data_IF_018109424023
#
_entry.id   IF_018109424023
#
_cell.length_a   1.000
_cell.length_b   1.000
_cell.length_c   1.000
_cell.angle_alpha   90.00
_cell.angle_beta   90.00
_cell.angle_gamma   90.00
#
_symmetry.space_group_name_H-M   'P 1'
#
loop_
_entity.id
_entity.type
_entity.pdbx_description
1 polymer ?
#
# COMPACT_ATOMS: atom_id res chain seq x y z
N UNK A 1 -54.21 39.45 17.54
CA UNK A 1 -53.42 40.49 16.08
C UNK A 1 -51.82 40.22 15.88
N UNK A 2 -52.07 39.78 14.99
CA UNK A 2 -50.41 40.29 14.42
C UNK A 2 -50.88 41.37 13.57
N UNK A 3 -49.49 42.33 12.87
CA UNK A 3 -48.00 41.60 12.67
C UNK A 3 -47.01 42.98 13.64
N UNK A 4 -46.18 42.73 13.22
CA UNK A 4 -45.37 43.27 12.06
C UNK A 4 -43.61 42.93 12.59
N UNK A 5 -42.66 42.46 11.31
CA UNK A 5 -41.29 42.63 11.75
C UNK A 5 -40.25 43.67 11.74
N UNK A 6 -39.25 44.02 12.49
CA UNK A 6 -38.14 44.71 11.65
C UNK A 6 -36.58 44.08 12.14
N UNK A 7 -35.66 44.05 11.42
CA UNK A 7 -34.37 44.23 10.82
C UNK A 7 -33.84 44.80 11.93
N UNK A 8 -32.94 43.78 12.40
CA UNK A 8 -31.52 44.25 13.41
C UNK A 8 -30.29 43.69 12.41
N UNK A 9 -29.99 43.97 11.19
CA UNK A 9 -28.86 43.45 10.89
C UNK A 9 -27.31 44.10 11.12
N UNK A 10 -26.66 43.23 11.90
CA UNK A 10 -25.32 43.20 12.51
C UNK A 10 -24.49 43.63 11.56
N UNK A 11 -23.87 44.71 11.53
CA UNK A 11 -22.79 45.45 10.66
C UNK A 11 -21.02 44.62 10.73
N UNK A 12 -20.91 44.02 10.22
CA UNK A 12 -19.45 44.13 10.22
C UNK A 12 -19.14 44.27 9.45
N UNK A 13 -17.81 45.19 9.90
CA UNK A 13 -16.67 46.23 9.01
C UNK A 13 -15.90 45.77 8.32
N UNK A 14 -15.72 46.03 7.16
CA UNK A 14 -14.93 45.88 5.96
C UNK A 14 -13.48 46.55 6.90
N UNK A 15 -12.58 45.45 6.49
CA UNK A 15 -11.25 46.12 6.67
C UNK A 15 -10.85 45.59 5.47
N UNK A 16 -9.96 46.09 4.85
CA UNK A 16 -9.11 45.44 3.83
C UNK A 16 -7.80 45.39 4.63
N UNK A 17 -6.10 44.93 4.27
CA UNK A 17 -6.28 44.33 3.05
C UNK A 17 -4.95 43.58 2.87
N UNK A 18 -4.70 42.90 1.73
CA UNK A 18 -3.19 42.41 1.49
C UNK A 18 -2.70 41.39 2.49
N UNK A 19 -3.35 39.97 2.30
CA UNK A 19 -2.98 38.72 2.32
C UNK A 19 -2.61 38.29 1.18
N UNK A 20 -1.42 38.48 1.04
CA UNK A 20 -1.02 37.82 -0.26
C UNK A 20 -0.83 36.89 -0.62
N UNK A 21 -1.56 36.10 -1.88
CA UNK A 21 -1.77 34.95 -2.32
C UNK A 21 -0.36 33.84 -2.55
N UNK A 22 0.15 33.92 -1.65
CA UNK A 22 1.67 33.13 -1.74
C UNK A 22 0.78 31.54 -1.87
N UNK A 23 1.04 30.85 -3.25
CA UNK A 23 0.66 30.06 -4.00
C UNK A 23 1.74 29.27 -3.52
N UNK A 24 1.39 28.29 -2.49
CA UNK A 24 2.37 27.08 -1.61
C UNK A 24 2.71 26.24 -3.27
N UNK A 25 3.75 26.19 -3.90
CA UNK A 25 3.70 25.09 -4.87
C UNK A 25 3.59 23.60 -3.83
N UNK A 26 2.68 23.08 -4.92
CA UNK A 26 2.71 21.71 -4.78
C UNK A 26 3.68 21.01 -4.99
N UNK A 27 4.66 20.66 -4.74
CA UNK A 27 6.15 20.04 -4.91
C UNK A 27 5.92 19.39 -6.07
N UNK A 28 6.04 20.11 -7.53
CA UNK A 28 6.12 19.18 -8.88
C UNK A 28 7.03 18.01 -8.90
N UNK A 29 6.62 16.98 -9.34
CA UNK A 29 7.29 15.98 -9.10
C UNK A 29 8.20 15.96 -10.79
N UNK A 30 9.34 16.44 -10.55
CA UNK A 30 10.47 17.04 -11.46
C UNK A 30 10.93 15.56 -12.56
N UNK A 31 10.83 14.25 -11.70
CA UNK A 31 11.29 13.04 -12.15
C UNK A 31 10.38 12.23 -12.60
N UNK A 32 9.26 12.89 -13.18
CA UNK A 32 7.64 12.56 -13.98
C UNK A 32 8.52 11.77 -15.68
N UNK A 33 9.44 12.53 -16.32
CA UNK A 33 9.74 12.50 -17.50
C UNK A 33 10.63 11.44 -18.00
N UNK A 34 9.94 10.26 -18.83
CA UNK A 34 11.28 9.30 -19.15
C UNK A 34 11.60 8.37 -18.33
N UNK A 35 11.45 7.98 -17.18
CA UNK A 35 12.19 6.84 -16.28
C UNK A 35 11.56 5.60 -16.66
N UNK A 36 11.52 4.48 -16.66
CA UNK A 36 10.86 3.20 -17.07
C UNK A 36 10.54 2.50 -15.31
N UNK A 37 9.77 1.47 -15.14
CA UNK A 37 9.34 1.24 -13.94
C UNK A 37 10.50 0.00 -13.86
N UNK A 38 11.14 -0.58 -12.95
CA UNK A 38 11.74 -1.99 -12.37
C UNK A 38 10.76 -3.25 -13.30
N UNK A 39 10.43 -3.70 -13.79
CA UNK A 39 9.52 -4.42 -13.88
C UNK A 39 10.52 -5.70 -14.40
N UNK A 40 10.11 -6.19 -13.69
CA UNK A 40 11.13 -7.98 -13.48
C UNK A 40 10.33 -9.17 -14.19
N UNK A 41 11.28 -10.28 -14.69
CA UNK A 41 10.66 -11.20 -15.34
C UNK A 41 10.23 -12.29 -14.22
N UNK A 42 8.95 -13.63 -14.24
CA UNK A 42 8.78 -14.23 -12.91
C UNK A 42 9.92 -15.19 -13.21
N UNK A 43 10.39 -15.43 -13.71
CA UNK A 43 11.87 -16.48 -13.98
C UNK A 43 12.95 -15.54 -13.10
N UNK A 44 13.14 -14.66 -13.04
CA UNK A 44 14.42 -13.46 -12.02
C UNK A 44 14.00 -13.77 -10.73
N UNK A 45 12.48 -13.86 -10.22
CA UNK A 45 12.54 -13.89 -9.41
C UNK A 45 13.02 -14.78 -7.67
N UNK A 46 12.87 -15.99 -8.04
CA UNK A 46 13.79 -17.16 -7.70
C UNK A 46 15.62 -16.81 -7.37
N UNK A 47 16.14 -15.60 -8.22
CA UNK A 47 17.36 -15.18 -8.31
C UNK A 47 17.29 -14.07 -7.01
N UNK A 48 16.27 -13.24 -6.72
CA UNK A 48 16.57 -12.49 -5.89
C UNK A 48 16.06 -13.01 -4.51
N UNK A 49 15.20 -14.40 -4.31
CA UNK A 49 14.72 -14.55 -3.30
C UNK A 49 15.98 -15.04 -2.63
N UNK A 50 17.37 -15.86 -3.26
CA UNK A 50 18.17 -16.44 -2.57
C UNK A 50 19.62 -15.27 -2.65
N UNK A 51 19.23 -13.89 -2.74
CA UNK A 51 20.34 -13.04 -2.69
C UNK A 51 19.84 -12.30 -1.14
N UNK A 52 18.50 -12.19 -0.82
CA UNK A 52 18.33 -11.27 0.58
C UNK A 52 17.98 -12.32 1.53
N UNK A 53 18.92 -11.99 3.11
CA UNK A 53 18.37 -12.68 3.56
C UNK A 53 17.41 -13.21 4.36
N UNK A 54 16.95 -11.74 4.32
CA UNK A 54 15.53 -11.62 5.43
C UNK A 54 14.41 -10.76 4.58
N UNK A 55 13.60 -10.87 3.23
CA UNK A 55 13.30 -10.46 2.59
C UNK A 55 12.20 -9.61 2.86
N UNK A 56 11.64 -8.69 2.76
CA UNK A 56 10.50 -7.97 2.75
C UNK A 56 9.86 -7.93 1.24
N UNK A 57 8.85 -8.96 1.25
CA UNK A 57 7.94 -8.76 -0.12
C UNK A 57 6.71 -8.87 -0.32
N UNK A 58 6.19 -7.38 -1.30
CA UNK A 58 4.74 -6.84 -1.08
C UNK A 58 3.87 -7.77 -2.28
N UNK A 59 2.80 -8.07 -1.53
CA UNK A 59 2.10 -8.90 -2.79
C UNK A 59 0.61 -8.08 -2.71
N UNK A 60 0.34 -7.73 -3.95
CA UNK A 60 -1.17 -7.17 -4.18
C UNK A 60 -1.81 -7.68 -5.23
N UNK A 61 -2.68 -8.43 -4.30
CA UNK A 61 -3.74 -9.21 -4.95
C UNK A 61 -4.89 -8.50 -5.77
N UNK A 62 -5.18 -8.61 -6.83
CA UNK A 62 -6.26 -7.67 -7.77
C UNK A 62 -6.37 -6.61 -7.50
N UNK A 63 -5.65 -5.39 -7.25
CA UNK A 63 -5.77 -4.12 -7.08
C UNK A 63 -5.97 -3.47 -8.08
N UNK A 64 -7.52 -2.75 -8.45
CA UNK A 64 -7.92 -2.23 -9.69
C UNK A 64 -7.74 -0.65 -10.04
N UNK A 65 -7.28 0.01 -8.95
CA UNK A 65 -6.98 1.68 -9.45
C UNK A 65 -5.43 1.70 -9.43
N UNK A 66 -5.13 2.29 -10.24
CA UNK A 66 -3.93 2.75 -10.68
C UNK A 66 -3.35 3.96 -9.96
N UNK A 67 -4.48 4.62 -9.17
CA UNK A 67 -3.60 5.62 -7.93
C UNK A 67 -3.37 4.67 -6.89
N UNK A 68 -4.24 3.66 -6.00
CA UNK A 68 -4.27 2.90 -5.13
C UNK A 68 -3.08 1.63 -5.43
N UNK A 69 -2.35 1.64 -6.75
CA UNK A 69 -0.94 0.47 -6.92
C UNK A 69 -0.08 1.39 -7.36
N UNK A 70 0.16 2.72 -7.68
CA UNK A 70 0.66 3.66 -7.56
C UNK A 70 1.56 4.00 -5.69
N UNK A 71 0.28 4.49 -5.05
CA UNK A 71 0.53 4.70 -3.48
C UNK A 71 0.81 3.51 -2.95
N UNK A 72 0.50 2.17 -2.93
CA UNK A 72 1.15 0.95 -3.06
C UNK A 72 2.83 0.51 -2.85
N UNK A 73 3.07 1.34 -4.35
CA UNK A 73 4.82 1.00 -4.95
C UNK A 73 5.36 2.78 -4.07
N UNK A 74 4.80 3.43 -3.92
CA UNK A 74 5.15 4.06 -2.89
C UNK A 74 5.79 3.73 -1.92
N UNK A 75 4.32 3.53 -0.54
CA UNK A 75 4.78 2.53 0.52
C UNK A 75 5.91 2.02 0.47
N UNK A 76 5.63 0.91 -0.35
CA UNK A 76 6.63 -0.39 -0.69
C UNK A 76 8.05 -0.06 -0.48
N UNK A 77 8.35 1.28 -1.35
CA UNK A 77 9.43 1.13 -1.69
C UNK A 77 10.28 2.68 -0.33
N UNK A 78 9.41 3.24 0.42
CA UNK A 78 9.62 4.01 1.72
C UNK A 78 9.58 3.06 2.82
N UNK A 79 9.41 1.78 2.50
CA UNK A 79 9.53 0.99 3.63
C UNK A 79 10.56 -0.39 3.57
N UNK A 80 11.25 0.28 2.55
CA UNK A 80 12.65 -0.74 2.38
C UNK A 80 11.91 -2.03 1.36
N UNK A 81 10.91 -2.43 1.02
CA UNK A 81 10.37 -3.68 0.12
C UNK A 81 11.27 -4.10 -0.70
N UNK A 82 11.88 -5.22 -1.06
CA UNK A 82 12.98 -6.21 -2.14
C UNK A 82 12.26 -6.61 -3.22
N UNK A 83 10.70 -6.45 -3.05
CA UNK A 83 10.21 -6.60 -4.88
C UNK A 83 8.69 -6.45 -4.06
N UNK A 84 7.57 -6.34 -5.16
CA UNK A 84 6.37 -6.26 -5.18
C UNK A 84 6.32 -6.99 -6.33
N UNK A 85 4.84 -7.84 -5.73
CA UNK A 85 4.03 -9.08 -6.66
C UNK A 85 2.74 -8.63 -7.17
N UNK A 86 2.87 -8.76 -8.49
CA UNK A 86 1.23 -8.32 -8.53
C UNK A 86 0.69 -9.03 -9.92
N UNK A 87 -0.51 -9.82 -9.59
CA UNK A 87 -0.80 -10.94 -10.83
C UNK A 87 -1.14 -10.01 -12.02
N UNK A 88 -0.67 -10.72 -13.08
CA UNK A 88 -0.63 -10.20 -14.78
C UNK A 88 -2.30 -9.85 -14.61
N UNK A 89 -3.21 -10.60 -14.40
CA UNK A 89 -5.03 -11.04 -14.74
C UNK A 89 -5.04 -10.26 -13.66
N UNK A 90 -6.51 -9.67 -13.68
CA UNK A 90 -7.47 -9.25 -12.87
C UNK A 90 -7.00 -8.05 -11.43
N UNK A 91 -5.78 -7.36 -12.38
CA UNK A 91 -5.10 -5.98 -11.47
C UNK A 91 -4.77 -5.44 -12.48
N UNK A 92 -4.84 -3.75 -12.40
CA UNK A 92 -3.96 -2.86 -12.99
C UNK A 92 -2.77 -2.92 -13.33
N UNK A 93 -2.72 -2.60 -14.37
CA UNK A 93 -1.04 -2.63 -15.10
C UNK A 93 -0.27 -1.33 -14.63
N UNK A 94 1.00 -1.45 -14.47
CA UNK A 94 1.75 -0.59 -13.99
C UNK A 94 1.33 0.65 -15.33
N UNK A 95 0.46 1.31 -15.26
CA UNK A 95 0.39 2.31 -15.46
C UNK A 95 1.44 3.87 -15.56
N UNK A 96 1.14 4.74 -16.39
CA UNK A 96 1.87 6.08 -16.40
C UNK A 96 1.15 6.97 -14.91
N UNK A 97 0.27 6.55 -14.54
CA UNK A 97 -0.58 7.14 -13.45
C UNK A 97 0.15 6.69 -12.00
N UNK A 98 -0.27 5.20 -12.12
CA UNK A 98 0.72 4.48 -11.36
C UNK A 98 2.63 5.04 -10.94
N UNK A 99 2.79 4.96 -11.82
CA UNK A 99 4.46 5.63 -11.97
C UNK A 99 4.52 7.15 -11.21
N UNK A 100 3.89 7.70 -11.79
CA UNK A 100 3.36 9.21 -11.52
C UNK A 100 3.32 9.49 -9.82
N UNK A 101 2.09 8.79 -9.38
CA UNK A 101 1.89 8.49 -8.19
C UNK A 101 2.68 7.62 -7.22
N UNK A 102 3.51 6.85 -7.61
CA UNK A 102 4.97 6.22 -6.95
C UNK A 102 5.79 7.46 -6.69
N UNK A 103 6.32 8.11 -7.22
CA UNK A 103 7.06 9.38 -6.84
C UNK A 103 8.23 8.49 -6.72
N UNK A 104 9.01 7.52 -7.75
CA UNK A 104 10.19 6.99 -8.01
C UNK A 104 10.33 5.41 -7.59
N UNK A 105 9.26 5.09 -6.72
CA UNK A 105 9.08 3.79 -6.11
C UNK A 105 8.82 2.60 -7.04
N UNK A 106 7.79 2.87 -8.18
CA UNK A 106 8.27 2.15 -9.17
C UNK A 106 9.72 1.58 -9.96
N UNK A 107 10.04 2.62 -9.60
CA UNK A 107 11.48 2.98 -10.79
C UNK A 107 12.58 2.11 -9.52
N UNK A 108 12.69 2.41 -8.38
CA UNK A 108 13.72 2.01 -7.57
C UNK A 108 13.19 0.13 -6.91
N UNK A 109 11.96 -0.20 -6.81
CA UNK A 109 11.65 -1.54 -6.30
C UNK A 109 11.34 -2.29 -7.39
N UNK A 110 12.03 -3.15 -7.77
CA UNK A 110 11.64 -4.72 -8.54
C UNK A 110 9.96 -5.04 -8.42
N UNK A 111 9.34 -4.73 -9.86
CA UNK A 111 8.04 -5.09 -9.57
C UNK A 111 7.79 -6.70 -10.61
N UNK A 112 7.23 -7.64 -9.75
CA UNK A 112 7.08 -9.24 -10.70
C UNK A 112 5.64 -9.14 -11.09
N UNK A 113 5.76 -9.05 -12.40
CA UNK A 113 4.07 -9.55 -12.98
C UNK A 113 3.99 -10.81 -13.22
N UNK A 114 2.75 -11.60 -12.04
CA UNK A 114 3.15 -13.25 -11.88
C UNK A 114 1.58 -13.71 -12.44
N UNK A 115 1.79 -14.94 -13.33
CA UNK A 115 0.70 -15.48 -13.78
C UNK A 115 -0.05 -16.64 -13.02
N UNK A 116 0.76 -16.81 -12.23
CA UNK A 116 -0.61 -17.83 -11.45
C UNK A 116 -0.10 -17.41 -9.37
N UNK A 117 -0.51 -16.37 -8.78
CA UNK A 117 -0.18 -15.46 -7.54
C UNK A 117 -0.17 -16.87 -6.57
N UNK A 118 -1.22 -17.91 -6.74
CA UNK A 118 -1.41 -18.92 -5.83
C UNK A 118 0.27 -19.71 -5.72
N UNK A 119 0.55 -19.98 -7.34
CA UNK A 119 1.62 -21.03 -7.18
C UNK A 119 3.05 -19.93 -6.97
N UNK A 120 2.77 -18.83 -7.07
CA UNK A 120 4.20 -17.81 -6.56
C UNK A 120 4.28 -17.80 -5.17
N UNK A 121 2.66 -18.01 -4.18
CA UNK A 121 2.97 -17.74 -2.76
C UNK A 121 3.72 -19.11 -2.15
N UNK A 122 3.31 -19.98 -3.16
CA UNK A 122 4.06 -21.66 -2.34
C UNK A 122 5.43 -21.45 -2.81
N UNK A 123 5.87 -21.05 -3.78
CA UNK A 123 7.26 -20.86 -4.35
C UNK A 123 7.93 -20.17 -2.98
N UNK A 124 7.41 -19.10 -2.76
CA UNK A 124 8.27 -18.11 -2.01
C UNK A 124 8.02 -18.97 -0.28
N UNK A 125 7.37 -19.35 0.09
CA UNK A 125 7.25 -20.41 1.49
C UNK A 125 8.13 -21.99 1.15
N UNK A 126 7.80 -22.06 0.45
CA UNK A 126 9.70 -22.69 -0.30
C UNK A 126 10.94 -22.40 0.08
N UNK A 127 11.33 -21.34 -0.21
CA UNK A 127 11.99 -20.53 0.35
C UNK A 127 12.15 -19.81 1.64
N UNK A 128 10.82 -20.41 2.53
CA UNK A 128 11.29 -20.17 3.60
C UNK A 128 10.58 -18.71 4.14
N UNK A 129 9.61 -18.13 3.25
CA UNK A 129 9.06 -16.91 3.58
C UNK A 129 7.68 -16.94 3.80
N UNK A 130 7.34 -16.39 5.15
CA UNK A 130 6.30 -16.58 5.89
C UNK A 130 5.31 -15.68 4.95
N UNK A 131 3.95 -16.24 4.76
CA UNK A 131 3.29 -15.43 3.78
C UNK A 131 1.99 -14.97 4.54
N UNK A 132 2.08 -13.34 5.53
CA UNK A 132 1.08 -13.29 5.89
C UNK A 132 -0.35 -12.23 5.06
N UNK A 133 -1.88 -12.42 5.07
CA UNK A 133 -2.46 -12.08 4.37
C UNK A 133 -3.42 -11.19 5.42
N UNK A 134 -3.74 -9.93 4.45
CA UNK A 134 -4.81 -8.96 5.51
C UNK A 134 -5.90 -8.86 5.20
N UNK A 135 -6.98 -9.52 6.48
CA UNK A 135 -8.68 -9.56 6.04
C UNK A 135 -8.85 -8.86 7.26
N UNK A 136 -10.18 -7.90 6.71
CA UNK A 136 -10.32 -7.15 8.61
C UNK A 136 -12.14 -8.28 8.73
N UNK A 137 -12.20 -8.99 8.09
CA UNK A 137 -13.03 -9.79 8.47
C UNK A 137 -12.69 -11.51 8.47
N UNK A 138 -11.89 -11.84 8.19
CA UNK A 138 -11.13 -13.40 8.04
C UNK A 138 -9.75 -13.37 9.27
N UNK A 139 -9.45 -11.74 9.82
CA UNK A 139 -8.23 -11.83 10.41
C UNK A 139 -7.87 -12.23 11.68
N UNK A 140 -7.25 -13.16 12.27
CA UNK A 140 -7.34 -13.97 13.34
C UNK A 140 -5.94 -13.53 14.37
N UNK A 141 -5.13 -12.61 13.87
CA UNK A 141 -4.35 -12.10 14.82
C UNK A 141 -4.12 -10.39 14.05
N UNK A 142 -4.26 -9.30 15.58
CA UNK A 142 -4.07 -7.83 15.83
C UNK A 142 -2.56 -7.93 14.78
N UNK A 143 -2.33 -6.65 13.95
CA UNK A 143 -1.62 -6.68 13.22
C UNK A 143 0.05 -6.31 14.08
N UNK A 144 -0.49 -5.57 15.33
CA UNK A 144 0.39 -5.04 16.58
C UNK A 144 0.60 -6.29 17.36
N UNK A 145 -0.28 -7.44 17.32
CA UNK A 145 0.38 -8.94 18.12
C UNK A 145 1.21 -9.64 17.39
N UNK A 146 1.33 -9.47 16.16
CA UNK A 146 2.11 -10.53 15.66
C UNK A 146 3.66 -10.01 15.11
N UNK A 147 4.26 -11.59 15.09
CA UNK A 147 5.66 -11.24 14.93
C UNK A 147 5.70 -11.07 13.59
N UNK A 148 6.09 -10.02 13.16
CA UNK A 148 6.74 -9.64 11.36
C UNK A 148 8.19 -9.97 11.45
N UNK A 149 9.07 -10.33 11.83
CA UNK A 149 10.65 -10.13 11.91
C UNK A 149 11.02 -11.54 10.52
N UNK A 150 11.85 -11.15 10.66
CA UNK A 150 12.86 -12.47 9.83
C UNK A 150 11.95 -12.22 7.97
N UNK A 151 12.52 -13.41 7.53
CA UNK A 151 12.11 -13.39 5.64
C UNK A 151 9.89 -13.23 5.85
N UNK A 152 9.58 -12.31 5.06
CA UNK A 152 8.37 -12.26 5.38
C UNK A 152 7.58 -11.55 3.91
N UNK A 153 6.49 -12.02 3.36
CA UNK A 153 5.45 -11.82 2.42
C UNK A 153 4.30 -11.59 2.91
N UNK A 154 4.29 -9.89 2.57
CA UNK A 154 2.75 -9.25 3.28
C UNK A 154 1.83 -9.29 2.13
N UNK A 155 0.21 -10.09 2.08
CA UNK A 155 -0.38 -10.37 1.20
C UNK A 155 -1.96 -9.19 1.47
N UNK A 156 -2.07 -8.03 0.50
CA UNK A 156 -3.20 -6.70 0.68
C UNK A 156 -3.58 -7.52 -0.21
N UNK A 157 -4.90 -6.43 -0.78
CA UNK A 157 -6.29 -7.12 -1.49
C UNK A 157 -7.03 -6.28 -1.95
N UNK A 158 -7.49 -6.21 -3.32
CA UNK A 158 -8.71 -5.37 -3.59
C UNK A 158 -9.45 -4.58 -2.59
N UNK A 159 -9.96 -3.52 -2.29
CA UNK A 159 -10.84 -2.91 -1.14
C UNK A 159 -12.62 -3.40 -1.37
N UNK A 160 -12.57 -3.99 -2.45
CA UNK A 160 -14.04 -4.23 -2.72
C UNK A 160 -14.40 -6.23 -2.61
N UNK A 161 -13.48 -6.80 -1.87
CA UNK A 161 -12.88 -8.43 -1.85
C UNK A 161 -12.18 -8.88 -0.66
N UNK A 162 -11.06 -7.72 -0.45
CA UNK A 162 -9.95 -8.20 0.17
C UNK A 162 -9.23 -9.20 -0.67
N UNK A 163 -8.56 -9.86 -0.07
CA UNK A 163 -7.68 -11.01 -0.57
C UNK A 163 -8.43 -12.27 -1.28
N UNK A 164 -8.02 -12.65 -2.25
CA UNK A 164 -9.33 -14.04 -3.00
C UNK A 164 -9.37 -14.98 -1.76
N UNK A 165 -10.09 -15.92 -2.02
CA UNK A 165 -10.35 -17.25 -1.26
C UNK A 165 -8.89 -18.56 -1.51
N UNK A 166 -8.36 -18.34 -2.61
CA UNK A 166 -7.61 -18.84 -3.04
C UNK A 166 -5.93 -18.47 -2.38
N UNK A 167 -5.86 -16.89 -2.23
CA UNK A 167 -4.63 -16.76 -2.29
C UNK A 167 -4.99 -16.07 -0.52
N UNK A 168 -5.73 -16.23 0.29
CA UNK A 168 -6.30 -16.83 1.50
C UNK A 168 -5.49 -18.15 2.45
N UNK A 169 -6.17 -18.77 1.42
CA UNK A 169 -5.51 -20.22 2.03
C UNK A 169 -4.35 -20.95 1.72
N UNK A 170 -3.60 -19.62 0.63
CA UNK A 170 -2.26 -19.61 1.04
C UNK A 170 -1.11 -19.32 2.03
N UNK A 171 -1.76 -18.25 2.89
CA UNK A 171 -1.27 -17.52 4.19
C UNK A 171 -1.37 -18.31 5.05
N UNK A 172 -0.22 -18.31 5.48
CA UNK A 172 0.13 -18.78 7.45
C UNK A 172 -0.08 -18.23 8.37
N UNK A 173 -0.28 -17.00 8.30
CA UNK A 173 -1.24 -15.86 9.14
C UNK A 173 -1.71 -15.08 8.51
N UNK A 174 -3.37 -14.69 9.41
CA UNK A 174 -4.38 -13.89 8.63
C UNK A 174 -4.22 -12.46 9.74
N UNK A 175 -3.60 -11.06 9.02
CA UNK A 175 -3.31 -10.38 10.09
C UNK A 175 -5.06 -9.33 9.69
N UNK A 176 -5.28 -8.61 11.05
CA UNK A 176 -6.12 -7.20 10.54
C UNK A 176 -6.06 -6.17 11.45
N UNK A 177 -5.79 -5.11 10.86
CA UNK A 177 -5.51 -3.79 11.53
C UNK A 177 -7.17 -3.58 12.49
N UNK A 178 -6.51 -2.99 13.51
CA UNK A 178 -7.85 -2.91 14.49
C UNK A 178 -8.97 -1.50 14.04
N UNK A 179 -9.46 -1.51 13.79
CA UNK A 179 -10.62 -0.30 13.58
C UNK A 179 -11.89 -0.10 14.99
N UNK A 180 -11.05 1.26 14.94
CA UNK A 180 -11.79 1.89 16.01
C UNK A 180 -12.81 3.08 16.36
N UNK A 181 -13.82 3.05 14.98
CA UNK A 181 -14.55 3.70 14.79
C UNK A 181 -15.80 2.97 14.07
N UNK A 182 -16.62 3.95 13.12
CA UNK A 182 -17.21 3.35 12.28
C UNK A 182 -17.15 2.69 10.91
N UNK A 183 -16.22 2.99 10.10
CA UNK A 183 -16.00 2.23 9.02
C UNK A 183 -15.20 0.71 9.10
N UNK A 184 -15.67 -0.83 8.14
CA UNK A 184 -15.21 -1.61 8.09
C UNK A 184 -13.72 -1.61 7.91
N UNK A 185 -13.18 -1.07 7.34
CA UNK A 185 -12.05 -0.80 6.70
C UNK A 185 -11.10 0.23 6.15
N UNK A 186 -9.62 0.19 5.66
CA UNK A 186 -8.68 0.78 5.08
C UNK A 186 -8.83 1.26 3.98
N UNK A 187 -8.55 2.50 2.94
CA UNK A 187 -8.35 2.11 1.67
C UNK A 187 -6.84 1.44 1.46
N UNK A 188 -6.80 0.62 0.55
CA UNK A 188 -5.65 -0.70 0.17
C UNK A 188 -4.18 0.32 0.59
N UNK A 189 -4.03 1.55 0.14
CA UNK A 189 -2.89 2.17 -0.39
C UNK A 189 -2.29 2.81 1.73
N UNK A 190 -3.63 2.93 2.05
CA UNK A 190 -3.10 3.55 3.99
C UNK A 190 -2.92 2.09 4.31
N UNK A 191 -3.46 1.34 4.34
CA UNK A 191 -3.94 -0.26 4.81
C UNK A 191 -2.15 -1.05 4.51
N UNK A 192 -1.90 -0.67 3.11
CA UNK A 192 -0.23 -0.85 3.24
C UNK A 192 0.38 -0.39 3.71
N UNK A 193 0.10 0.91 3.60
CA UNK A 193 1.22 1.86 4.50
C UNK A 193 1.12 1.27 5.68
N UNK A 194 0.29 1.44 6.29
CA UNK A 194 0.29 1.04 8.00
C UNK A 194 0.55 -0.77 8.15
N UNK A 195 0.47 -1.73 7.83
CA UNK A 195 1.14 -2.99 7.48
C UNK A 195 2.78 -2.75 7.46
N UNK A 196 3.09 -2.23 6.11
CA UNK A 196 4.39 -1.78 6.00
C UNK A 196 5.17 -1.26 7.01
N UNK A 197 5.10 -0.02 7.67
CA UNK A 197 5.45 0.57 8.81
C UNK A 197 5.40 -0.04 9.84
N UNK A 198 4.65 -1.27 10.46
CA UNK A 198 4.69 -1.96 11.19
C UNK A 198 6.17 -2.76 11.51
N UNK A 199 6.06 -3.37 9.78
CA UNK A 199 7.22 -4.16 9.86
C UNK A 199 8.30 -3.77 9.98
N UNK A 200 8.55 -1.98 9.14
CA UNK A 200 10.11 -1.09 9.94
C UNK A 200 10.30 -1.23 11.48
N UNK A 201 8.68 -1.21 12.13
CA UNK A 201 8.97 -0.82 13.44
C UNK A 201 9.39 -2.26 14.11
N UNK A 202 9.58 -3.08 13.84
CA UNK A 202 9.57 -4.29 14.65
C UNK A 202 11.27 -4.68 14.26
N UNK A 203 11.29 -4.44 12.47
CA UNK A 203 12.66 -5.13 12.27
C UNK A 203 13.93 -3.89 12.70
N UNK A 204 13.57 -2.86 12.96
CA UNK A 204 14.31 -1.72 13.69
C UNK A 204 14.79 -2.17 14.98
N UNK A 205 13.58 -2.47 15.83
CA UNK A 205 13.72 -2.80 17.33
C UNK A 205 14.29 -4.15 17.48
N UNK A 206 14.44 -4.98 16.26
CA UNK A 206 15.21 -6.40 16.84
C UNK A 206 16.79 -6.03 16.09
N UNK A 207 16.87 -5.32 16.09
CA UNK A 207 18.66 -5.17 15.54
C UNK A 207 19.19 -4.13 16.27
N UNK A 208 19.28 -4.56 17.71
CA UNK A 208 20.28 -3.88 18.42
C UNK A 208 21.14 -4.88 19.43
#
# INVERSE_FOLDING_TARGET
MEPIMSSGKKQFTKRGSDFGRNKKQARTNVHASGTKPLIKEESELPGLLKQTKEPLILVLDCIQDPHNLGACLRSANGAGVDAVIIPKDRSVPVTQTAISVSCGGAIHTPIFRVTNLARTLDQLKEHGICVAGTSDHKGTRNLYEADLTGPLALVLGSEAKGIRELTMKKCDLLLKIPMAGFVECLNVSVATGVCLFEVVRQRQVGAC
#
